data_IF_597551630200
#
_entry.id   IF_597551630200
#
_cell.length_a   1.000
_cell.length_b   1.000
_cell.length_c   1.000
_cell.angle_alpha   90.00
_cell.angle_beta   90.00
_cell.angle_gamma   90.00
#
_symmetry.space_group_name_H-M   'P 1'
#
loop_
_entity.id
_entity.type
_entity.pdbx_description
1 polymer ?
#
# COMPACT_ATOMS: atom_id res chain seq x y z
N UNK A 1 -3.31 13.52 -27.78
CA UNK A 1 -1.72 13.64 -28.37
C UNK A 1 -1.40 12.28 -28.21
N UNK A 2 -1.17 11.64 -26.92
CA UNK A 2 -0.65 10.55 -27.07
C UNK A 2 -1.05 9.55 -28.22
N UNK A 3 -2.40 9.33 -28.39
CA UNK A 3 -2.94 8.41 -29.62
C UNK A 3 -2.36 8.67 -30.80
N UNK A 4 -1.80 9.87 -30.83
CA UNK A 4 -1.42 10.53 -32.64
C UNK A 4 -0.10 9.65 -32.58
N UNK A 5 0.96 9.31 -31.79
CA UNK A 5 2.10 8.76 -31.73
C UNK A 5 2.03 7.09 -31.93
N UNK A 6 0.87 6.53 -32.24
CA UNK A 6 1.08 5.58 -32.53
C UNK A 6 1.29 4.77 -34.15
N UNK A 7 1.91 3.86 -34.57
CA UNK A 7 2.25 3.22 -35.47
C UNK A 7 1.30 3.51 -36.67
N UNK A 8 0.13 2.87 -35.71
CA UNK A 8 -1.33 2.85 -36.39
C UNK A 8 -2.20 4.61 -37.09
N UNK A 9 -1.63 5.20 -36.31
CA UNK A 9 -2.10 6.53 -36.59
C UNK A 9 -1.25 7.45 -37.47
N UNK A 10 0.18 6.74 -37.71
CA UNK A 10 0.93 7.34 -38.64
C UNK A 10 2.41 8.14 -37.63
N UNK A 11 2.55 7.62 -36.47
CA UNK A 11 3.97 7.73 -35.55
C UNK A 11 4.37 7.23 -35.62
N UNK A 12 5.87 6.93 -34.61
CA UNK A 12 6.80 6.45 -34.93
C UNK A 12 6.89 5.31 -33.69
N UNK A 13 6.13 4.73 -32.81
CA UNK A 13 6.11 4.32 -31.31
C UNK A 13 5.25 3.02 -31.61
N UNK A 14 5.82 1.87 -31.69
CA UNK A 14 4.46 0.82 -31.62
C UNK A 14 3.37 1.35 -30.42
N UNK A 15 2.09 0.35 -31.25
CA UNK A 15 1.12 0.58 -30.94
C UNK A 15 1.06 -0.24 -28.87
N UNK A 16 1.42 -0.75 -28.58
CA UNK A 16 1.63 -1.71 -27.31
C UNK A 16 1.89 -0.76 -26.50
N UNK A 17 3.75 -0.13 -27.45
CA UNK A 17 4.14 0.82 -26.34
C UNK A 17 3.40 2.32 -25.52
N UNK A 18 3.02 2.68 -26.78
CA UNK A 18 1.93 3.92 -26.78
C UNK A 18 1.00 3.32 -25.08
N UNK A 19 0.08 2.56 -25.65
CA UNK A 19 -0.98 1.58 -24.95
C UNK A 19 -0.54 1.69 -23.41
N UNK A 20 0.91 1.38 -22.97
CA UNK A 20 1.87 0.90 -21.71
C UNK A 20 1.63 2.43 -20.91
N UNK A 21 2.40 3.26 -21.89
CA UNK A 21 2.59 4.20 -21.02
C UNK A 21 1.46 5.21 -20.91
N UNK A 22 0.51 5.17 -21.86
CA UNK A 22 -0.76 5.69 -21.22
C UNK A 22 -1.99 5.08 -20.15
N UNK A 23 -1.41 3.74 -19.88
CA UNK A 23 -2.26 2.74 -18.85
C UNK A 23 -1.26 3.63 -17.70
N UNK A 24 0.08 3.48 -17.43
CA UNK A 24 0.98 3.86 -16.81
C UNK A 24 0.55 5.67 -16.32
N UNK A 25 0.18 6.56 -16.60
CA UNK A 25 -0.54 7.76 -17.13
C UNK A 25 -1.65 8.12 -15.78
N UNK A 26 -2.62 7.01 -16.24
CA UNK A 26 -3.90 6.73 -15.74
C UNK A 26 -3.86 6.67 -14.29
N UNK A 27 -2.34 5.53 -13.94
CA UNK A 27 -1.80 5.43 -12.84
C UNK A 27 -1.78 6.35 -11.95
N UNK A 28 -0.70 7.63 -12.58
CA UNK A 28 -0.34 8.64 -11.48
C UNK A 28 -1.43 9.34 -10.65
N UNK A 29 -2.44 9.62 -11.02
CA UNK A 29 -3.68 10.53 -9.97
C UNK A 29 -3.70 9.71 -8.88
N UNK A 30 -4.18 7.76 -9.26
CA UNK A 30 -4.13 7.35 -7.88
C UNK A 30 -2.48 7.28 -6.94
N UNK A 31 -1.22 7.13 -7.27
CA UNK A 31 -0.42 7.45 -6.94
C UNK A 31 -0.17 8.79 -5.70
N UNK A 32 -0.60 9.62 -6.15
CA UNK A 32 -1.21 11.16 -5.52
C UNK A 32 -2.02 10.81 -4.26
N UNK A 33 -2.89 9.97 -4.39
CA UNK A 33 -3.61 9.49 -3.12
C UNK A 33 -3.76 9.20 -2.39
N UNK A 34 -2.50 8.13 -2.68
CA UNK A 34 -1.83 7.27 -1.26
C UNK A 34 -0.65 7.77 -0.78
N UNK A 35 0.13 9.26 -1.24
CA UNK A 35 0.89 9.79 -0.90
C UNK A 35 0.30 10.13 0.82
N UNK A 36 -0.62 10.58 1.19
CA UNK A 36 -1.24 10.70 2.12
C UNK A 36 -1.51 9.83 3.43
N UNK A 37 -1.75 8.25 2.57
CA UNK A 37 -1.39 7.37 3.45
C UNK A 37 0.26 6.84 4.13
N UNK A 38 0.79 7.38 2.96
CA UNK A 38 2.49 7.09 3.13
C UNK A 38 2.57 7.65 3.95
N UNK A 39 2.27 9.37 4.04
CA UNK A 39 3.00 9.84 5.28
C UNK A 39 2.09 9.74 6.86
N UNK A 40 1.41 8.79 7.02
CA UNK A 40 -0.06 8.20 8.04
C UNK A 40 1.25 7.11 8.42
N UNK A 41 2.13 6.32 7.44
CA UNK A 41 2.64 5.29 7.35
C UNK A 41 4.09 5.52 8.32
N UNK A 42 4.31 6.58 8.03
CA UNK A 42 5.67 6.68 8.41
C UNK A 42 5.52 7.56 9.86
N UNK A 43 4.37 7.27 10.26
CA UNK A 43 4.50 7.94 11.72
C UNK A 43 4.53 7.06 12.87
N UNK A 44 4.95 5.93 12.49
CA UNK A 44 5.20 4.50 12.68
C UNK A 44 6.62 4.71 13.57
N UNK A 45 7.51 5.45 12.84
CA UNK A 45 9.30 5.75 12.87
C UNK A 45 9.03 7.10 13.43
N UNK A 46 8.47 8.32 13.61
CA UNK A 46 8.28 9.27 13.99
C UNK A 46 7.66 9.16 15.16
N UNK A 47 6.27 9.95 15.15
CA UNK A 47 5.42 10.04 16.36
C UNK A 47 5.00 9.01 17.22
N UNK A 48 4.86 7.52 16.84
CA UNK A 48 5.05 6.43 17.03
C UNK A 48 6.05 6.08 18.40
N UNK A 49 7.35 6.31 17.82
CA UNK A 49 8.50 5.83 18.30
C UNK A 49 8.71 7.22 19.13
N UNK A 50 8.08 8.09 19.10
CA UNK A 50 8.48 9.15 20.09
C UNK A 50 7.50 9.20 21.31
N UNK A 51 6.59 8.62 21.19
CA UNK A 51 5.44 8.43 21.79
C UNK A 51 6.06 7.15 22.91
N UNK A 52 6.76 5.98 22.52
CA UNK A 52 7.10 5.03 22.88
C UNK A 52 8.26 5.21 23.88
N UNK A 53 9.30 6.28 23.78
CA UNK A 53 10.75 6.79 24.26
C UNK A 53 10.44 6.88 25.85
N UNK A 54 9.06 7.47 25.31
CA UNK A 54 8.18 8.07 27.23
C UNK A 54 7.20 7.56 28.13
N UNK A 55 6.97 5.96 27.41
CA UNK A 55 6.55 5.02 28.01
C UNK A 55 7.10 3.94 28.91
N UNK A 56 7.21 3.18 29.66
CA UNK A 56 7.36 2.42 30.29
C UNK A 56 7.94 1.45 29.59
N UNK A 57 9.26 1.42 28.84
CA UNK A 57 9.71 -0.31 28.15
C UNK A 57 10.48 -1.17 28.95
N UNK A 58 10.26 -1.35 30.16
CA UNK A 58 10.62 -3.18 30.62
C UNK A 58 9.24 -3.71 30.98
N UNK A 59 10.23 -4.90 29.95
CA UNK A 59 9.64 -6.28 30.35
C UNK A 59 10.23 -6.49 31.13
N UNK A 60 9.14 -7.10 32.46
CA UNK A 60 9.70 -7.34 33.72
C UNK A 60 10.47 -8.11 33.72
N UNK A 61 11.73 -8.21 34.83
CA UNK A 61 12.99 -9.06 34.64
C UNK A 61 14.31 -8.65 34.34
N UNK A 62 14.20 -7.03 34.20
CA UNK A 62 14.89 -6.07 33.99
C UNK A 62 15.66 -5.72 32.34
N UNK A 63 14.33 -6.51 31.26
CA UNK A 63 15.11 -5.79 30.23
C UNK A 63 14.29 -5.11 29.33
N UNK A 64 14.87 -4.42 28.78
CA UNK A 64 14.34 -3.06 28.34
C UNK A 64 14.27 -3.05 26.63
N UNK A 65 13.09 -2.88 26.27
CA UNK A 65 12.50 -3.13 24.85
C UNK A 65 12.98 -2.05 24.30
N UNK A 66 13.70 -1.82 23.21
CA UNK A 66 14.11 -0.43 22.47
C UNK A 66 12.66 -0.54 21.50
N UNK A 67 12.13 0.73 21.30
CA UNK A 67 11.37 1.89 21.08
C UNK A 67 11.26 0.99 19.25
N UNK A 68 12.09 0.63 18.79
CA UNK A 68 12.07 0.91 17.24
C UNK A 68 11.72 -1.19 17.51
N UNK A 69 11.52 -1.91 18.31
CA UNK A 69 11.44 -3.08 17.97
C UNK A 69 9.65 -3.38 18.15
N UNK A 70 8.92 -2.46 18.26
CA UNK A 70 7.49 -2.05 18.46
C UNK A 70 7.13 -2.33 16.82
N UNK A 71 7.77 -2.22 15.93
CA UNK A 71 7.62 -2.41 14.74
C UNK A 71 7.03 -3.73 14.24
N UNK A 72 7.71 -4.85 14.86
CA UNK A 72 7.48 -6.33 15.61
C UNK A 72 5.96 -6.42 15.34
N UNK A 73 5.51 -5.45 16.00
CA UNK A 73 3.62 -5.95 16.37
C UNK A 73 2.97 -5.34 14.95
N UNK A 74 3.49 -4.79 14.22
CA UNK A 74 3.17 -4.38 12.71
C UNK A 74 3.45 -5.55 11.47
N UNK A 75 4.53 -6.05 11.80
CA UNK A 75 4.56 -7.25 11.38
C UNK A 75 4.08 -8.25 11.56
N UNK A 76 3.93 -8.66 12.58
CA UNK A 76 2.76 -10.21 12.97
C UNK A 76 1.70 -9.53 13.44
N UNK A 77 1.14 -8.18 13.52
CA UNK A 77 -0.20 -7.98 12.60
C UNK A 77 -0.29 -8.79 11.27
N UNK A 78 0.46 -8.44 10.51
CA UNK A 78 0.09 -8.11 8.48
C UNK A 78 -0.06 -9.92 8.93
N UNK A 79 1.13 -10.72 9.70
CA UNK A 79 1.02 -12.26 9.16
C UNK A 79 -0.18 -12.60 9.78
N UNK A 80 -0.69 -12.15 11.23
CA UNK A 80 -2.02 -12.66 11.53
C UNK A 80 -3.37 -12.29 10.47
N UNK A 81 -3.14 -10.84 9.94
CA UNK A 81 -4.40 -10.55 9.27
C UNK A 81 -4.82 -10.94 7.66
N UNK A 82 -3.29 -11.27 6.68
CA UNK A 82 -3.24 -11.97 5.74
C UNK A 82 -4.33 -13.20 5.65
N UNK A 83 -4.50 -14.14 6.45
CA UNK A 83 -5.25 -15.46 6.47
C UNK A 83 -6.43 -15.06 6.39
N UNK A 84 -6.81 -14.08 7.83
CA UNK A 84 -8.06 -13.50 8.50
C UNK A 84 -8.80 -12.84 6.73
N UNK A 85 -7.83 -12.07 6.52
CA UNK A 85 -8.76 -11.14 5.04
C UNK A 85 -8.65 -12.17 3.12
N UNK A 86 -7.84 -13.08 3.21
CA UNK A 86 -7.69 -14.31 2.37
C UNK A 86 -8.87 -14.93 2.45
N UNK A 87 -9.06 -15.63 3.56
CA UNK A 87 -9.44 -17.13 4.03
C UNK A 87 -11.15 -16.84 4.82
N UNK A 88 -10.99 -15.32 5.64
CA UNK A 88 -12.57 -14.82 6.04
C UNK A 88 -13.28 -13.77 4.91
N UNK A 89 -12.18 -12.44 5.20
CA UNK A 89 -13.29 -11.77 4.29
C UNK A 89 -13.57 -11.74 2.84
N UNK A 90 -12.32 -11.65 2.42
CA UNK A 90 -12.65 -12.37 0.63
C UNK A 90 -14.06 -13.40 0.57
N UNK A 91 -13.84 -14.31 1.12
CA UNK A 91 -14.85 -15.64 1.04
C UNK A 91 -16.15 -14.81 1.52
N UNK A 92 -16.44 -14.43 2.67
CA UNK A 92 -17.61 -13.64 2.93
C UNK A 92 -18.11 -12.85 2.00
N UNK A 93 -17.21 -11.84 1.36
CA UNK A 93 -18.02 -11.10 0.88
C UNK A 93 -18.19 -11.39 -1.26
N UNK A 94 -17.55 -12.31 -1.09
CA UNK A 94 -18.14 -13.28 -2.21
C UNK A 94 -19.25 -14.29 -2.23
N UNK A 95 -19.66 -14.60 -1.12
CA UNK A 95 -20.62 -15.10 -0.72
C UNK A 95 -22.21 -14.12 -0.69
N UNK A 96 -21.82 -13.20 -0.45
CA UNK A 96 -22.91 -11.75 -0.05
C UNK A 96 -23.26 -11.73 -1.78
N UNK A 97 -22.49 -12.17 -3.00
CA UNK A 97 -22.21 -11.61 -4.20
C UNK A 97 -21.66 -10.40 -4.43
N UNK A 98 -21.52 -9.71 -3.54
CA UNK A 98 -20.42 -8.42 -3.91
C UNK A 98 -19.35 -8.24 -3.70
N UNK A 99 -17.96 -8.58 -5.06
CA UNK A 99 -16.97 -8.73 -4.89
C UNK A 99 -16.03 -7.47 -3.93
N UNK A 100 -15.16 -7.51 -3.37
CA UNK A 100 -14.55 -6.75 -2.70
C UNK A 100 -13.56 -5.66 -4.06
N UNK A 101 -14.04 -4.48 -4.70
CA UNK A 101 -13.32 -4.62 -5.71
C UNK A 101 -11.76 -3.44 -5.36
N UNK A 102 -10.85 -3.53 -6.14
CA UNK A 102 -9.43 -2.94 -5.64
C UNK A 102 -9.55 -1.33 -5.13
N UNK A 103 -10.79 -0.34 -5.52
CA UNK A 103 -10.85 0.70 -4.56
C UNK A 103 -11.75 0.82 -3.37
N UNK A 104 -12.65 -0.27 -3.31
CA UNK A 104 -13.37 -0.50 -2.17
C UNK A 104 -12.13 -1.11 -1.11
N UNK A 105 -11.03 -1.80 -1.49
CA UNK A 105 -10.24 -2.44 -0.43
C UNK A 105 -9.60 -1.42 -0.27
N UNK A 106 -8.73 -0.53 -0.84
CA UNK A 106 -8.10 0.81 -0.62
C UNK A 106 -8.90 1.82 0.81
N UNK A 107 -9.98 2.00 -0.17
CA UNK A 107 -10.97 2.42 0.59
C UNK A 107 -10.82 1.79 2.61
N UNK A 108 -11.12 0.81 2.32
CA UNK A 108 -11.10 -0.06 4.23
C UNK A 108 -9.76 0.14 4.27
N UNK A 109 -8.75 0.41 3.93
CA UNK A 109 -7.42 1.28 4.27
C UNK A 109 -6.83 2.16 5.18
N UNK A 110 -8.08 3.07 3.95
CA UNK A 110 -7.36 4.14 4.79
C UNK A 110 -8.53 4.44 5.79
N UNK A 111 -9.91 3.76 5.90
CA UNK A 111 -9.97 4.29 6.97
C UNK A 111 -9.28 3.22 8.68
N UNK A 112 -8.78 2.16 8.02
CA UNK A 112 -7.95 1.82 9.53
C UNK A 112 -6.88 2.70 9.73
N UNK A 113 -6.31 3.00 8.64
CA UNK A 113 -5.20 4.29 8.85
C UNK A 113 -5.80 5.30 9.64
N UNK A 114 -7.05 6.30 9.44
CA UNK A 114 -7.50 6.57 10.33
C UNK A 114 -7.54 6.65 11.46
N UNK A 115 -8.24 5.70 12.16
CA UNK A 115 -8.48 5.17 13.16
C UNK A 115 -7.41 4.53 14.23
N UNK A 116 -6.43 4.49 13.56
CA UNK A 116 -4.94 4.08 14.00
C UNK A 116 -4.68 5.65 14.85
N UNK A 117 -4.68 6.65 14.43
CA UNK A 117 -4.50 7.70 14.49
C UNK A 117 -4.94 8.39 15.44
N UNK A 118 -6.61 7.88 15.69
CA UNK A 118 -6.95 8.00 16.46
C UNK A 118 -6.97 7.41 17.88
N UNK A 119 -6.72 6.26 17.83
CA UNK A 119 -6.25 5.32 18.99
C UNK A 119 -4.89 5.83 19.51
N UNK A 120 -4.25 6.55 18.53
CA UNK A 120 -2.37 6.90 18.78
C UNK A 120 -2.78 8.07 19.92
N UNK A 121 -3.91 8.99 19.10
CA UNK A 121 -4.08 10.50 20.03
C UNK A 121 -4.62 9.86 21.63
N UNK A 122 -5.38 9.17 21.44
CA UNK A 122 -5.88 8.70 22.94
C UNK A 122 -5.10 8.19 23.43
N UNK A 123 -4.45 6.95 23.39
CA UNK A 123 -3.52 6.41 23.82
C UNK A 123 -2.41 7.49 24.40
N UNK A 124 -1.76 8.54 23.78
CA UNK A 124 -1.47 9.91 24.38
C UNK A 124 -2.06 10.47 25.17
N UNK A 125 -3.13 10.79 25.36
CA UNK A 125 -4.04 11.50 26.05
C UNK A 125 -3.87 10.40 27.34
N UNK A 126 -3.98 8.91 27.42
CA UNK A 126 -3.54 8.79 28.51
C UNK A 126 -2.47 8.44 29.36
N UNK A 127 -1.15 8.43 28.54
CA UNK A 127 -0.39 8.53 28.83
C UNK A 127 0.37 9.60 29.42
N UNK A 128 0.07 10.95 29.04
CA UNK A 128 -0.10 11.83 29.91
C UNK A 128 -0.69 12.24 31.19
N UNK A 129 -1.79 11.23 31.55
CA UNK A 129 -2.85 11.38 32.56
C UNK A 129 -2.29 10.62 33.68
N UNK A 130 -1.71 9.93 33.16
CA UNK A 130 -0.84 8.43 34.12
C UNK A 130 0.75 9.37 34.53
N UNK A 131 1.25 10.30 33.42
CA UNK A 131 2.15 10.97 34.03
C UNK A 131 2.26 11.89 35.26
N UNK A 132 1.20 12.61 35.23
CA UNK A 132 0.62 13.10 35.97
C UNK A 132 -0.33 12.86 37.48
N UNK A 133 -0.66 12.08 37.33
CA UNK A 133 -0.54 11.02 39.05
C UNK A 133 -0.11 9.91 39.25
N UNK A 134 0.90 9.45 38.94
CA UNK A 134 1.75 7.96 39.13
C UNK A 134 3.18 8.15 39.45
N UNK A 135 3.70 9.70 39.64
CA UNK A 135 5.03 9.95 39.31
C UNK A 135 5.60 9.78 38.47
N UNK A 136 6.93 10.31 37.49
CA UNK A 136 7.25 10.18 36.53
C UNK A 136 8.56 9.14 36.66
N UNK A 137 8.21 7.79 35.87
CA UNK A 137 9.62 7.33 35.82
C UNK A 137 10.87 7.49 35.21
N UNK A 138 12.05 8.05 36.05
CA UNK A 138 13.31 8.40 34.95
C UNK A 138 13.86 7.13 34.30
N UNK A 139 13.77 7.01 33.43
CA UNK A 139 14.38 6.50 32.19
C UNK A 139 15.19 6.48 31.14
N UNK A 140 16.57 5.54 31.37
CA UNK A 140 17.50 5.88 30.48
C UNK A 140 17.56 5.30 29.79
N UNK A 141 17.49 6.02 28.50
CA UNK A 141 17.37 5.04 26.73
C UNK A 141 19.02 5.93 26.14
N UNK A 142 19.77 4.99 25.48
CA UNK A 142 20.67 5.52 24.60
C UNK A 142 21.51 6.13 25.32
N UNK A 143 21.75 6.65 26.69
CA UNK A 143 22.47 7.27 27.74
C UNK A 143 21.54 9.04 27.72
N UNK A 144 20.63 9.26 27.40
CA UNK A 144 19.64 9.98 27.95
C UNK A 144 18.93 9.32 28.72
N UNK A 145 18.54 10.56 29.46
CA UNK A 145 17.37 10.19 30.85
C UNK A 145 16.41 10.92 30.34
N UNK A 146 14.85 10.12 30.26
CA UNK A 146 13.75 10.97 29.81
C UNK A 146 12.82 10.72 31.25
N UNK A 147 12.22 11.65 31.21
CA UNK A 147 10.85 11.43 32.37
C UNK A 147 9.74 10.66 31.24
N UNK A 148 9.33 9.51 31.79
CA UNK A 148 8.09 8.32 31.20
C UNK A 148 7.37 8.58 32.28
N UNK A 149 5.99 8.11 31.74
CA UNK A 149 4.55 7.33 31.90
C UNK A 149 5.04 5.78 32.55
N UNK A 150 4.33 5.38 33.74
CA UNK A 150 4.44 4.30 34.05
C UNK A 150 3.25 3.74 33.31
N UNK A 151 2.92 4.02 32.23
CA UNK A 151 2.35 3.24 30.93
C UNK A 151 3.22 2.48 30.39
N UNK A 152 3.13 0.77 30.13
CA UNK A 152 3.78 -0.10 29.15
C UNK A 152 3.29 0.20 27.89
N UNK A 153 4.83 0.21 27.34
CA UNK A 153 4.38 0.50 25.69
C UNK A 153 3.67 -0.75 24.88
N UNK A 154 3.44 -1.69 25.62
CA UNK A 154 2.41 -2.28 24.69
C UNK A 154 1.21 -2.18 24.72
N UNK A 155 0.72 -0.66 25.40
CA UNK A 155 -0.86 -0.14 25.16
C UNK A 155 -0.57 0.27 23.57
N UNK A 156 0.40 0.26 22.98
CA UNK A 156 0.54 0.75 21.56
C UNK A 156 0.22 -0.21 20.52
N UNK A 157 0.24 -1.64 21.03
CA UNK A 157 -0.04 -2.77 20.50
C UNK A 157 -1.24 -2.59 19.05
N UNK A 158 -2.58 -1.87 19.93
CA UNK A 158 -3.81 -1.41 18.63
C UNK A 158 -3.60 -0.47 17.47
N UNK A 159 -2.65 0.56 18.30
CA UNK A 159 -2.29 1.67 16.93
C UNK A 159 -1.59 0.81 15.94
N UNK A 160 -0.13 0.22 16.04
CA UNK A 160 0.30 -0.97 15.13
C UNK A 160 -0.25 -2.11 14.30
N UNK A 161 -1.12 -2.45 15.03
CA UNK A 161 -2.18 -3.20 14.39
C UNK A 161 -3.20 -2.48 13.64
N UNK A 162 -3.46 -1.76 13.76
CA UNK A 162 -4.39 -1.44 12.79
C UNK A 162 -3.50 -0.05 11.75
N UNK A 163 -2.36 0.19 11.72
CA UNK A 163 -1.86 0.39 10.51
C UNK A 163 -1.18 -0.37 10.15
N UNK A 164 -0.50 -1.65 10.40
CA UNK A 164 -0.60 -2.93 9.93
C UNK A 164 -1.84 -3.86 8.80
N UNK A 165 -3.34 -3.77 9.24
CA UNK A 165 -4.45 -3.49 8.46
C UNK A 165 -4.73 -2.69 7.58
N UNK A 166 -4.45 -1.57 7.81
CA UNK A 166 -4.14 -0.44 7.00
C UNK A 166 -3.20 -0.93 5.66
N UNK A 167 -2.31 -1.76 5.82
CA UNK A 167 -1.07 -1.67 5.06
C UNK A 167 -1.40 -3.02 3.86
N UNK A 168 -2.24 -3.73 4.27
CA UNK A 168 -3.00 -5.06 3.30
C UNK A 168 -3.74 -4.35 2.43
N UNK A 169 -4.40 -3.71 3.12
CA UNK A 169 -5.81 -3.56 2.35
C UNK A 169 -5.69 -1.79 0.89
N UNK A 170 -4.18 -1.03 1.65
CA UNK A 170 -3.84 -0.07 0.78
C UNK A 170 -2.27 -0.30 -0.12
N UNK A 171 -1.60 -0.56 0.59
CA UNK A 171 -0.47 -0.83 0.01
C UNK A 171 -0.50 -2.45 -0.98
N UNK A 172 -0.62 -3.41 -0.71
CA UNK A 172 -0.65 -4.48 -1.28
C UNK A 172 -1.70 -4.29 -2.60
N UNK A 173 -2.94 -3.75 -2.18
CA UNK A 173 -4.20 -4.02 -3.15
C UNK A 173 -3.81 -2.89 -3.69
N UNK A 174 -3.02 -1.77 -3.90
CA UNK A 174 -2.66 -0.31 -4.97
C UNK A 174 -1.52 -1.42 -5.84
N UNK A 175 -1.16 -2.45 -5.25
CA UNK A 175 0.36 -2.32 -6.03
C UNK A 175 -0.61 -3.88 -7.24
N UNK A 176 -1.63 -4.37 -6.26
CA UNK A 176 -2.42 -5.34 -6.82
C UNK A 176 -2.83 -4.44 -8.21
N UNK A 177 -3.47 -3.43 -7.98
CA UNK A 177 -4.78 -2.94 -9.27
C UNK A 177 -3.65 -2.33 -10.19
N UNK A 178 -2.05 -1.77 -9.48
CA UNK A 178 -1.20 -1.29 -10.35
C UNK A 178 -0.41 -2.19 -11.78
N UNK A 179 -0.55 -3.47 -11.23
CA UNK A 179 0.16 -4.50 -11.94
C UNK A 179 -0.98 -4.91 -12.58
N UNK A 180 -2.66 -5.25 -12.06
CA UNK A 180 -3.37 -5.60 -13.08
C UNK A 180 -3.80 -4.59 -14.11
N UNK A 181 -3.29 -3.46 -13.79
CA UNK A 181 -3.86 -1.78 -15.11
C UNK A 181 -2.45 -1.83 -15.99
N UNK A 182 -1.69 -1.96 -15.78
CA UNK A 182 -0.57 -1.96 -16.92
C UNK A 182 0.09 -3.50 -17.76
N UNK A 183 0.75 -3.66 -19.10
CA UNK A 183 1.75 -4.33 -19.56
C UNK A 183 2.36 -4.85 -18.67
N UNK A 184 2.94 -5.65 -19.06
CA UNK A 184 4.29 -6.59 -18.40
C UNK A 184 5.53 -5.90 -18.20
N UNK A 185 5.64 -5.46 -19.56
CA UNK A 185 6.74 -4.49 -19.77
C UNK A 185 7.05 -3.03 -19.33
N UNK A 186 5.68 -2.83 -18.57
CA UNK A 186 5.45 -1.53 -17.64
C UNK A 186 5.74 -1.68 -16.05
N UNK A 187 5.39 -2.86 -15.43
CA UNK A 187 5.55 -3.19 -14.26
C UNK A 187 6.57 -2.71 -13.43
N UNK A 188 7.88 -2.74 -14.23
CA UNK A 188 8.62 -2.05 -13.73
C UNK A 188 8.68 -0.61 -12.86
N UNK A 189 8.30 0.39 -13.85
CA UNK A 189 8.36 1.32 -13.97
C UNK A 189 6.93 2.11 -12.72
N UNK A 190 5.86 1.32 -12.61
CA UNK A 190 4.64 1.41 -11.58
C UNK A 190 5.67 0.90 -10.34
N UNK A 191 6.14 0.12 -10.23
CA UNK A 191 6.57 -0.32 -8.83
C UNK A 191 8.30 1.03 -8.51
N UNK A 192 8.34 1.55 -9.31
CA UNK A 192 9.41 2.73 -8.90
C UNK A 192 8.59 4.08 -8.83
N UNK A 193 7.29 4.07 -9.72
CA UNK A 193 6.38 5.27 -9.26
C UNK A 193 5.82 4.98 -7.83
N UNK A 194 5.76 3.84 -7.32
CA UNK A 194 5.05 3.81 -6.02
C UNK A 194 5.85 3.42 -5.08
N UNK A 195 7.22 2.88 -5.13
CA UNK A 195 8.24 3.68 -4.85
C UNK A 195 8.35 5.43 -3.92
N UNK A 196 8.19 6.05 -5.75
CA UNK A 196 8.71 7.26 -5.46
C UNK A 196 7.35 8.20 -4.58
N UNK A 197 6.14 7.27 -5.00
CA UNK A 197 5.06 8.10 -3.88
C UNK A 197 5.50 7.53 -2.49
N UNK A 198 5.86 6.88 -1.80
CA UNK A 198 6.06 6.60 -0.62
C UNK A 198 7.43 7.43 -0.12
N UNK A 199 8.32 7.81 -0.55
CA UNK A 199 8.98 8.89 -0.51
C UNK A 199 8.52 10.08 -0.92
N UNK A 200 7.70 10.50 -0.98
CA UNK A 200 7.28 11.77 -1.25
C UNK A 200 6.40 11.94 -0.03
N UNK A 201 5.34 10.50 0.33
CA UNK A 201 4.85 10.60 1.52
C UNK A 201 5.42 10.59 2.89
N UNK A 202 6.73 10.41 3.13
CA UNK A 202 7.39 10.68 4.05
C UNK A 202 8.23 11.76 3.96
N UNK A 203 8.71 12.64 2.77
CA UNK A 203 8.92 14.33 2.67
C UNK A 203 7.75 14.95 3.35
N UNK A 204 6.38 14.22 2.86
CA UNK A 204 5.03 15.17 2.90
C UNK A 204 4.53 15.08 4.82
N UNK A 205 5.07 13.82 5.53
CA UNK A 205 5.29 13.76 6.70
C UNK A 205 5.89 14.70 7.57
N UNK A 206 7.04 14.84 7.57
CA UNK A 206 8.33 15.42 7.72
C UNK A 206 7.74 17.17 7.53
N UNK A 207 7.43 17.40 6.50
CA UNK A 207 6.93 18.63 5.97
C UNK A 207 5.56 18.97 7.12
N UNK A 208 4.64 18.69 7.14
CA UNK A 208 3.58 18.66 8.12
C UNK A 208 3.90 18.78 9.27
N UNK A 209 5.08 17.83 10.47
CA UNK A 209 5.69 17.98 11.46
C UNK A 209 6.43 19.33 11.85
N UNK A 210 7.49 19.96 10.90
CA UNK A 210 7.43 20.91 10.32
C UNK A 210 6.69 22.44 10.45
N UNK A 211 5.96 21.86 9.81
CA UNK A 211 4.49 23.21 9.49
C UNK A 211 3.99 22.99 11.16
N UNK A 212 3.72 22.38 12.12
CA UNK A 212 2.89 22.15 13.12
C UNK A 212 3.79 22.45 14.08
N UNK A 213 5.11 22.23 14.05
CA UNK A 213 6.04 23.10 15.18
C UNK A 213 6.16 24.26 14.97
N UNK A 214 5.98 24.89 13.77
CA UNK A 214 6.06 26.67 13.25
C UNK A 214 4.97 27.00 13.94
N UNK A 215 3.82 26.50 13.60
CA UNK A 215 2.63 27.10 13.75
C UNK A 215 2.21 26.91 14.95
N UNK A 216 2.40 26.16 15.62
CA UNK A 216 2.13 26.20 17.44
C UNK A 216 3.34 26.31 18.41
N UNK A 217 4.20 27.48 18.33
CA UNK A 217 5.12 27.83 18.85
C UNK A 217 4.54 28.32 20.14
N UNK A 218 3.72 29.12 20.68
CA UNK A 218 3.13 29.13 21.59
C UNK A 218 2.27 28.28 22.41
N UNK A 219 1.94 26.98 21.81
CA UNK A 219 1.63 25.63 22.37
C UNK A 219 1.46 24.22 21.55
N UNK A 220 3.00 24.23 21.64
CA UNK A 220 3.42 23.25 20.55
C UNK A 220 2.95 22.31 20.80
N UNK A 221 2.76 21.62 19.44
CA UNK A 221 2.05 20.09 19.01
C UNK A 221 3.53 18.82 19.51
N UNK A 222 4.04 19.65 18.59
CA UNK A 222 5.40 18.90 18.18
C UNK A 222 6.58 19.59 19.06
N UNK A 223 7.53 19.02 19.78
CA UNK A 223 9.12 19.57 20.22
C UNK A 223 9.75 18.60 20.61
N UNK A 224 10.83 19.11 20.94
CA UNK A 224 12.01 17.78 21.21
C UNK A 224 11.35 16.65 22.97
N UNK A 225 10.88 17.84 23.33
CA UNK A 225 10.35 17.52 24.27
C UNK A 225 8.23 17.13 24.67
N UNK A 226 8.10 15.63 24.41
CA UNK A 226 7.45 15.12 23.95
C UNK A 226 6.26 15.36 25.21
N UNK A 227 6.29 15.48 26.51
CA UNK A 227 5.84 15.27 27.81
C UNK A 227 5.20 17.02 27.71
N UNK A 228 5.83 18.02 27.39
CA UNK A 228 5.15 19.48 27.43
C UNK A 228 4.61 20.04 26.37
N UNK A 229 4.88 18.65 25.15
CA UNK A 229 3.80 19.24 23.79
C UNK A 229 2.82 18.59 23.70
N UNK A 230 1.74 18.98 23.30
CA UNK A 230 0.11 18.26 22.36
C UNK A 230 0.35 17.28 21.46
N UNK A 231 1.23 16.56 21.66
CA UNK A 231 1.30 15.50 20.36
C UNK A 231 -0.28 14.92 20.36
N UNK A 232 -0.93 14.72 21.10
CA UNK A 232 -2.47 14.13 20.72
C UNK A 232 -3.32 15.05 19.58
N UNK A 233 -2.50 16.11 19.81
CA UNK A 233 -3.63 16.82 18.74
C UNK A 233 -3.01 16.78 17.19
N UNK A 234 -1.60 16.72 17.29
CA UNK A 234 -1.04 16.39 15.80
C UNK A 234 -1.69 15.03 15.48
N UNK A 235 -1.80 13.91 16.31
CA UNK A 235 -1.84 12.59 15.89
C UNK A 235 -3.53 12.87 15.53
N UNK A 236 -4.89 13.70 15.98
CA UNK A 236 -5.84 14.12 15.64
C UNK A 236 -5.67 15.14 14.30
N UNK A 237 -5.26 16.04 14.30
CA UNK A 237 -4.66 16.49 13.10
C UNK A 237 -4.59 15.52 11.81
N UNK A 238 -3.60 14.05 11.89
CA UNK A 238 -3.14 13.54 11.13
C UNK A 238 -4.56 12.59 10.66
N UNK A 239 -5.21 12.19 11.72
CA UNK A 239 -6.35 11.40 11.34
C UNK A 239 -7.37 12.11 10.64
N UNK A 240 -7.39 13.48 10.73
CA UNK A 240 -8.29 14.37 9.97
C UNK A 240 -7.80 14.89 8.03
N UNK A 241 -6.57 15.33 8.65
CA UNK A 241 -6.05 15.07 7.23
C UNK A 241 -6.32 13.43 6.25
N UNK A 242 -5.93 12.15 7.09
CA UNK A 242 -6.38 11.39 6.51
C UNK A 242 -7.90 11.03 6.19
N UNK A 243 -8.88 11.70 6.92
CA UNK A 243 -9.99 11.75 6.35
C UNK A 243 -10.90 12.38 5.49
N UNK A 244 -10.00 13.67 4.88
CA UNK A 244 -10.24 14.49 4.67
C UNK A 244 -9.77 13.77 3.04
N UNK A 245 -8.95 12.56 2.87
CA UNK A 245 -8.07 12.21 1.71
C UNK A 245 -8.71 11.30 1.48
N UNK A 246 -9.45 10.60 2.25
CA UNK A 246 -10.58 9.54 2.09
C UNK A 246 -11.51 10.08 1.73
N UNK A 247 -12.08 10.92 1.72
CA UNK A 247 -13.43 11.78 1.31
C UNK A 247 -12.86 12.34 -0.35
N UNK A 248 -12.28 12.60 -0.20
CA UNK A 248 -11.86 12.99 -1.64
C UNK A 248 -11.08 11.61 -2.53
N UNK A 249 -10.38 10.48 -1.93
CA UNK A 249 -10.59 9.63 -2.67
C UNK A 249 -11.90 8.87 -3.09
N UNK A 250 -12.60 8.77 -2.44
CA UNK A 250 -14.46 8.32 -2.43
C UNK A 250 -14.89 8.94 -3.68
N UNK A 251 -14.65 10.41 -3.95
CA UNK A 251 -15.01 11.30 -5.11
C UNK A 251 -14.32 10.72 -6.57
N UNK A 252 -12.82 10.67 -6.18
CA UNK A 252 -11.96 10.05 -7.64
C UNK A 252 -12.40 8.50 -7.85
N UNK A 253 -12.57 8.29 -6.90
CA UNK A 253 -13.13 6.67 -7.05
C UNK A 253 -14.49 6.55 -7.65
N UNK A 254 -15.25 7.82 -7.29
CA UNK A 254 -16.89 7.22 -8.41
C UNK A 254 -16.62 7.75 -9.31
N UNK A 255 -15.83 8.35 -9.86
CA UNK A 255 -15.67 8.76 -10.91
C UNK A 255 -14.30 8.07 -12.11
N UNK A 256 -13.74 6.90 -10.98
CA UNK A 256 -13.04 6.47 -12.23
C UNK A 256 -13.80 4.89 -12.66
N UNK A 257 -13.32 4.73 -14.03
CA UNK A 257 -13.70 3.42 -14.57
C UNK A 257 -12.76 2.54 -15.17
N UNK A 258 -13.40 1.55 -14.18
CA UNK A 258 -12.20 0.32 -14.42
C UNK A 258 -11.58 0.04 -15.82
N UNK A 259 -10.93 0.22 -16.56
CA UNK A 259 -10.22 -0.78 -17.62
C UNK A 259 -10.14 -2.43 -17.35
N UNK A 260 -10.65 -3.17 -18.36
CA UNK A 260 -10.68 -4.56 -18.58
C UNK A 260 -9.40 -5.22 -18.43
N UNK A 261 -9.15 -5.87 -17.86
CA UNK A 261 -7.80 -6.55 -18.03
C UNK A 261 -7.29 -7.26 -19.34
N UNK A 262 -8.63 -7.77 -19.90
CA UNK A 262 -8.64 -8.58 -21.09
C UNK A 262 -8.13 -7.83 -22.77
N UNK A 263 -7.95 -6.01 -22.12
CA UNK A 263 -7.37 -5.72 -23.14
C UNK A 263 -6.08 -5.55 -23.14
N UNK A 264 -5.04 -6.14 -22.17
CA UNK A 264 -4.03 -5.97 -22.23
C UNK A 264 -3.40 -7.24 -22.66
N UNK A 265 -3.71 -8.39 -22.58
CA UNK A 265 -3.74 -9.67 -22.92
C UNK A 265 -3.74 -9.79 -24.54
N UNK A 266 -4.65 -8.87 -25.09
CA UNK A 266 -4.76 -8.77 -26.59
C UNK A 266 -4.12 -8.60 -27.30
N UNK A 267 -3.29 -7.60 -26.56
CA UNK A 267 -2.23 -6.68 -27.04
C UNK A 267 -0.79 -7.38 -26.65
N UNK A 268 -0.81 -8.48 -25.93
CA UNK A 268 0.49 -9.03 -26.14
C UNK A 268 0.36 -10.43 -27.05
N UNK A 269 -1.08 -10.99 -27.56
CA UNK A 269 -1.38 -12.19 -28.14
C UNK A 269 -1.08 -11.73 -29.75
N UNK A 270 -1.03 -10.38 -30.33
CA UNK A 270 -0.59 -10.08 -31.55
C UNK A 270 0.40 -9.92 -32.30
N UNK A 271 0.59 -11.81 -32.84
CA UNK A 271 1.69 -11.88 -33.58
C UNK A 271 2.13 -10.91 -34.45
N UNK A 272 3.94 -10.55 -34.58
CA UNK A 272 4.35 -9.79 -35.38
C UNK A 272 4.19 -10.46 -36.63
N UNK A 273 3.19 -10.14 -37.08
CA UNK A 273 2.83 -10.43 -38.91
C UNK A 273 4.01 -10.10 -39.64
N UNK A 274 4.32 -11.22 -40.12
CA UNK A 274 5.27 -11.36 -40.98
C UNK A 274 5.47 -10.58 -42.35
N UNK A 275 6.11 -9.47 -42.31
CA UNK A 275 6.36 -8.32 -43.59
C UNK A 275 7.00 -9.93 -44.76
N UNK A 276 5.77 -9.92 -45.67
CA UNK A 276 6.35 -10.68 -46.57
C UNK A 276 6.91 -9.76 -47.52
N UNK A 277 8.29 -9.36 -47.65
CA UNK A 277 8.86 -8.40 -48.49
C UNK A 277 9.38 -9.33 -49.38
N UNK A 278 8.47 -9.41 -50.60
CA UNK A 278 9.18 -10.19 -51.59
C UNK A 278 10.42 -9.80 -52.48
N UNK A 279 11.08 -9.77 -52.05
CA UNK A 279 12.17 -9.67 -53.72
C UNK A 279 13.97 -10.43 -53.18
N UNK A 280 14.24 -11.30 -54.06
CA UNK A 280 15.59 -11.49 -54.40
C UNK A 280 16.58 -12.03 -53.37
N UNK A 281 16.98 -13.30 -53.96
CA UNK A 281 18.13 -14.40 -53.38
C UNK A 281 18.47 -14.89 -52.39
N UNK A 282 19.54 -15.68 -52.54
CA UNK A 282 19.33 -16.68 -50.96
C UNK A 282 21.28 -16.46 -50.76
N UNK A 283 20.85 -16.51 -49.40
CA UNK A 283 22.09 -16.32 -48.42
C UNK A 283 22.15 -17.48 -47.26
N UNK A 284 22.38 -18.52 -47.39
CA UNK A 284 22.81 -19.36 -46.12
C UNK A 284 23.33 -18.66 -44.96
N UNK A 285 22.92 -18.40 -43.78
CA UNK A 285 23.72 -18.69 -42.72
C UNK A 285 22.44 -18.76 -41.41
N UNK A 286 22.67 -19.71 -40.47
CA UNK A 286 21.45 -19.50 -39.60
C UNK A 286 22.36 -19.47 -38.11
N UNK A 287 21.89 -18.73 -37.28
CA UNK A 287 22.12 -18.88 -35.88
C UNK A 287 20.96 -19.53 -35.32
N UNK A 288 21.51 -20.12 -33.95
CA UNK A 288 20.87 -21.15 -33.67
C UNK A 288 19.41 -20.40 -32.65
N UNK A 289 18.42 -21.59 -32.69
CA UNK A 289 17.31 -21.32 -31.88
C UNK A 289 17.83 -21.65 -30.02
N UNK A 290 17.53 -20.70 -29.79
CA UNK A 290 17.31 -20.79 -28.10
C UNK A 290 15.79 -20.77 -28.09
N UNK A 291 15.04 -21.50 -26.71
CA UNK A 291 13.17 -21.79 -26.38
C UNK A 291 12.73 -22.33 -27.86
N UNK A 292 13.29 -24.12 -27.28
CA UNK A 292 12.00 -25.27 -27.72
C UNK A 292 12.65 -26.06 -26.72
N UNK A 293 11.78 -26.17 -25.76
CA UNK A 293 11.28 -26.83 -24.52
C UNK A 293 10.46 -26.45 -23.64
N UNK A 294 8.81 -26.69 -23.77
CA UNK A 294 8.31 -27.40 -23.24
C UNK A 294 6.85 -27.28 -24.21
N UNK A 295 6.19 -27.90 -24.95
CA UNK A 295 5.03 -28.37 -25.42
C UNK A 295 5.10 -29.92 -26.22
N UNK A 296 4.47 -30.59 -25.82
CA UNK A 296 3.76 -31.87 -26.45
C UNK A 296 3.73 -33.37 -25.08
N UNK A 297 2.52 -33.47 -24.67
CA UNK A 297 1.47 -34.45 -25.04
C UNK A 297 0.37 -34.10 -24.06
N UNK A 298 -0.41 -33.81 -24.51
CA UNK A 298 -2.24 -34.92 -24.67
C UNK A 298 -3.12 -34.01 -25.20
N UNK A 299 -3.28 -34.28 -26.31
CA UNK A 299 -4.90 -34.26 -26.97
C UNK A 299 -5.11 -35.44 -27.57
N UNK A 300 -7.05 -35.47 -27.43
CA UNK A 300 -7.35 -36.10 -28.12
C UNK A 300 -8.05 -37.34 -27.08
N UNK A 301 -9.14 -37.50 -26.70
CA UNK A 301 -10.43 -37.27 -27.86
C UNK A 301 -11.39 -37.58 -27.31
N UNK A 302 -12.56 -36.81 -28.05
CA UNK A 302 -13.69 -36.37 -27.99
C UNK A 302 -14.24 -37.67 -28.49
N UNK A 303 -15.18 -38.24 -28.03
CA UNK A 303 -16.31 -38.69 -28.88
C UNK A 303 -18.15 -38.26 -28.39
N UNK A 304 -18.88 -38.46 -29.14
CA UNK A 304 -20.18 -37.61 -29.36
C UNK A 304 -21.47 -39.52 -28.43
N UNK A 305 -22.42 -38.55 -28.32
CA UNK A 305 -23.21 -39.19 -27.62
C UNK A 305 -24.49 -39.90 -28.23
N UNK A 306 -24.80 -41.31 -28.29
CA UNK A 306 -25.64 -42.08 -28.92
C UNK A 306 -26.78 -42.75 -27.80
N UNK A 307 -28.09 -43.10 -27.99
CA UNK A 307 -29.10 -43.50 -27.43
C UNK A 307 -29.08 -44.94 -26.46
N UNK A 308 -29.84 -44.99 -25.65
CA UNK A 308 -30.45 -46.47 -25.52
C UNK A 308 -30.80 -47.12 -23.74
N UNK A 309 -31.65 -47.11 -23.30
CA UNK A 309 -32.07 -47.98 -22.38
C UNK A 309 -31.30 -47.89 -21.19
N UNK A 310 -32.47 -48.14 -19.96
CA UNK A 310 -32.73 -48.55 -18.77
C UNK A 310 -32.87 -50.35 -19.11
N UNK A 311 -33.03 -50.87 -17.99
CA UNK A 311 -33.09 -50.66 -16.25
C UNK A 311 -32.32 -52.12 -15.61
N UNK A 312 -32.18 -51.03 -14.13
CA UNK A 312 -32.27 -52.16 -12.99
C UNK A 312 -31.49 -50.97 -11.74
#
# INVERSE_FOLDING_TARGET
MLSSAKRSHGGDFEDHLVDGVVSVIKVIPFCFLVIMYWAIYSQMSNTFFAQSERMDVSMGGGVNVPAAALNVFNTVAIIIMIPIVDRLIYPCFNKMGKPLTYLKRIGIGFIFATISMIVAGIVEISRKEYLDRANPLVQSLGGQNFSASTMSVFVQIPQFALVGASEIFTSITTLEFAYNQAPVAMQGLLTGLFLAASGVGNWVSTAILAIVESATEGDPWWADEINDCKMENLMFLLAGLMALDFIIFCIVAHYYTYQDPAKFEKTAEVPVSEKSDTDGSPSNDAPPSYYNTFDNQHTHDAVKPSDGTTPF
#
